data_IF_414802981776
#
_entry.id   IF_414802981776
#
_cell.length_a   1.000
_cell.length_b   1.000
_cell.length_c   1.000
_cell.angle_alpha   90.00
_cell.angle_beta   90.00
_cell.angle_gamma   90.00
#
_symmetry.space_group_name_H-M   'P 1'
#
loop_
_entity.id
_entity.type
_entity.pdbx_description
1 polymer ?
#
# COMPACT_ATOMS: atom_id res chain seq x y z
N UNK A 1 -15.57 4.10 3.40
CA UNK A 1 -15.67 3.04 2.10
C UNK A 1 -14.09 2.38 1.86
N UNK A 2 -13.65 1.95 1.68
CA UNK A 2 -12.16 1.37 1.84
C UNK A 2 -11.50 1.32 -0.02
N UNK A 3 -10.79 1.25 -0.19
CA UNK A 3 -9.99 0.75 -1.85
C UNK A 3 -8.84 0.24 -1.31
N UNK A 4 -8.91 -0.79 -2.49
CA UNK A 4 -7.62 -2.05 -3.09
C UNK A 4 -7.49 -1.60 -4.15
N UNK A 5 -5.72 -1.74 -4.22
CA UNK A 5 -4.90 -2.26 -5.29
C UNK A 5 -4.40 -3.07 -5.49
N UNK A 6 -4.44 -4.06 -6.61
CA UNK A 6 -3.51 -4.82 -7.10
C UNK A 6 -2.73 -4.90 -7.94
N UNK A 7 -1.57 -5.47 -8.51
CA UNK A 7 -0.41 -5.14 -9.45
C UNK A 7 0.66 -6.45 -9.37
N UNK A 8 0.33 -6.88 -10.65
CA UNK A 8 1.28 -8.41 -10.81
C UNK A 8 2.17 -7.85 -12.40
N UNK A 9 3.52 -7.57 -12.50
CA UNK A 9 3.94 -7.45 -13.33
C UNK A 9 5.46 -7.14 -13.69
N UNK A 10 6.07 -6.23 -14.51
CA UNK A 10 7.59 -6.14 -14.70
C UNK A 10 7.67 -4.77 -13.81
N UNK A 11 6.98 -4.02 -13.40
CA UNK A 11 7.16 -2.70 -12.58
C UNK A 11 7.43 -2.86 -11.15
N UNK A 12 8.18 -2.56 -10.43
CA UNK A 12 7.77 -2.33 -8.83
C UNK A 12 6.60 -2.28 -8.24
N UNK A 13 6.00 -3.39 -7.83
CA UNK A 13 5.03 -3.16 -7.35
C UNK A 13 4.80 -2.06 -6.40
N UNK A 14 5.11 -2.05 -5.49
CA UNK A 14 5.53 -0.50 -4.31
C UNK A 14 5.13 1.08 -5.34
N UNK A 15 5.64 1.46 -6.12
CA UNK A 15 5.12 2.35 -7.22
C UNK A 15 3.63 2.37 -7.76
N UNK A 16 3.29 1.23 -8.15
CA UNK A 16 1.96 1.21 -8.44
C UNK A 16 1.00 1.37 -7.96
N UNK A 17 0.91 0.92 -7.03
CA UNK A 17 0.22 0.26 -5.39
C UNK A 17 -0.10 1.77 -4.82
N UNK A 18 0.96 2.33 -4.93
CA UNK A 18 1.13 3.84 -3.88
C UNK A 18 0.24 4.86 -5.08
N UNK A 19 0.51 4.86 -6.19
CA UNK A 19 -0.22 5.71 -6.94
C UNK A 19 -1.53 5.06 -7.21
N UNK A 20 -1.92 4.07 -6.99
CA UNK A 20 -4.00 3.87 -7.23
C UNK A 20 -4.16 3.90 -5.83
N UNK A 21 -3.58 3.66 -4.99
CA UNK A 21 -3.77 4.35 -3.16
C UNK A 21 -4.24 5.33 -3.49
N UNK A 22 -3.52 6.35 -4.09
CA UNK A 22 -3.41 7.80 -3.96
C UNK A 22 -4.51 8.39 -4.73
N UNK A 23 -5.41 7.24 -5.24
CA UNK A 23 -6.66 7.88 -6.18
C UNK A 23 -7.99 7.41 -5.36
N UNK A 24 -7.44 6.44 -4.58
CA UNK A 24 -8.71 5.59 -3.99
C UNK A 24 -8.51 6.17 -2.79
N UNK A 25 -7.84 7.27 -1.88
CA UNK A 25 -7.85 8.12 -0.77
C UNK A 25 -8.47 8.59 0.01
N UNK A 26 -9.78 8.92 -1.18
CA UNK A 26 -10.83 9.99 -0.99
C UNK A 26 -12.14 8.70 -0.20
N UNK A 27 -11.81 7.76 -0.86
CA UNK A 27 -12.94 6.62 -0.25
C UNK A 27 -12.31 6.46 1.64
N UNK A 28 -10.89 6.27 2.28
CA UNK A 28 -10.46 5.77 3.53
C UNK A 28 -9.08 6.53 3.75
N UNK A 29 -9.00 6.64 4.61
CA UNK A 29 -7.87 7.46 5.05
C UNK A 29 -7.14 7.25 6.46
N UNK A 30 -7.99 6.43 7.10
CA UNK A 30 -8.05 5.98 8.57
C UNK A 30 -6.38 5.60 8.72
N UNK A 31 -6.32 4.68 7.72
CA UNK A 31 -4.85 3.83 7.50
C UNK A 31 -4.64 3.22 6.01
N UNK A 32 -3.39 2.83 6.22
CA UNK A 32 -3.08 2.55 4.67
C UNK A 32 -2.16 1.42 5.10
N UNK A 33 -1.69 0.34 4.16
CA UNK A 33 -0.90 -0.64 3.98
C UNK A 33 -0.49 -1.52 2.46
N UNK A 34 0.37 -1.91 2.31
CA UNK A 34 1.07 -2.51 1.02
C UNK A 34 1.58 -4.09 1.27
N UNK A 35 1.50 -4.96 0.62
CA UNK A 35 1.86 -6.20 1.14
C UNK A 35 2.40 -6.38 -0.67
N UNK A 36 4.08 -6.40 -0.24
CA UNK A 36 5.09 -7.00 -2.25
C UNK A 36 5.60 -8.35 -1.85
N UNK A 37 5.46 -8.88 -2.83
CA UNK A 37 6.47 -10.13 -2.60
C UNK A 37 7.71 -9.87 -2.90
N UNK A 38 8.67 -9.68 -2.12
CA UNK A 38 10.15 -9.76 -2.60
C UNK A 38 10.78 -10.66 -2.58
N UNK A 39 12.00 -10.60 -3.21
CA UNK A 39 13.27 -11.60 -2.71
C UNK A 39 13.38 -12.81 -1.91
N UNK A 40 13.11 -11.81 -0.91
CA UNK A 40 13.58 -12.13 0.62
C UNK A 40 12.23 -12.91 1.41
N UNK A 41 11.05 -12.65 0.03
CA UNK A 41 9.63 -13.32 0.42
C UNK A 41 8.47 -12.41 0.79
N UNK A 42 7.70 -12.10 1.79
CA UNK A 42 6.51 -11.72 1.46
C UNK A 42 6.80 -10.52 2.88
N UNK A 43 6.72 -9.37 2.20
CA UNK A 43 6.70 -8.42 3.07
C UNK A 43 5.94 -7.10 3.21
N UNK A 44 5.64 -6.87 4.67
CA UNK A 44 4.13 -5.86 4.47
C UNK A 44 4.41 -4.69 5.43
N UNK A 45 3.74 -3.76 4.37
CA UNK A 45 4.43 -2.46 5.57
C UNK A 45 2.79 -1.85 5.83
N UNK A 46 2.24 -1.37 7.16
CA UNK A 46 1.49 -0.34 7.42
C UNK A 46 1.27 0.39 8.01
N UNK A 47 0.57 1.50 7.82
CA UNK A 47 0.30 2.76 9.41
C UNK A 47 -0.99 3.33 8.91
N UNK A 48 -0.97 3.83 10.41
CA UNK A 48 -2.40 4.45 10.58
C UNK A 48 -1.93 6.61 9.56
N UNK A 49 -3.31 6.30 10.31
CA UNK A 49 -3.79 7.75 9.33
C UNK A 49 -4.09 7.75 7.96
N UNK A 50 -3.31 8.75 7.31
CA UNK A 50 -3.26 9.23 5.77
C UNK A 50 -2.37 8.58 4.80
N UNK A 51 -2.56 7.81 3.23
CA UNK A 51 -1.74 7.09 2.83
C UNK A 51 -0.25 8.06 2.96
N UNK A 52 0.18 9.13 2.88
CA UNK A 52 1.20 10.16 3.33
C UNK A 52 2.20 9.28 4.43
N UNK A 53 1.37 8.74 5.30
CA UNK A 53 2.30 7.89 6.30
C UNK A 53 2.98 6.40 6.60
N UNK A 54 1.82 5.92 5.26
CA UNK A 54 2.67 4.92 4.34
C UNK A 54 3.64 5.44 3.49
N UNK A 55 3.16 6.51 2.77
CA UNK A 55 4.67 6.34 1.87
C UNK A 55 6.20 7.15 2.34
N UNK A 56 5.73 7.69 3.73
CA UNK A 56 6.89 8.08 4.22
C UNK A 56 7.80 6.75 4.91
N UNK A 57 7.16 5.85 5.73
CA UNK A 57 7.46 4.58 5.78
C UNK A 57 8.14 3.75 4.64
N UNK A 58 7.54 3.98 3.86
CA UNK A 58 7.65 3.18 2.11
C UNK A 58 9.32 3.77 2.04
N UNK A 59 9.85 5.04 2.38
CA UNK A 59 11.09 5.71 2.15
C UNK A 59 12.14 5.20 3.00
N UNK A 60 11.87 4.73 3.81
CA UNK A 60 12.70 4.22 4.92
C UNK A 60 13.08 2.90 4.80
N UNK A 61 11.87 1.90 4.43
CA UNK A 61 11.95 0.82 4.04
C UNK A 61 11.66 -0.06 2.79
N UNK A 62 12.11 0.42 1.76
CA UNK A 62 11.86 0.43 0.38
C UNK A 62 11.41 -1.31 0.72
N UNK A 63 10.03 -1.47 -0.41
CA UNK A 63 9.82 -3.07 -0.89
C UNK A 63 10.08 -3.22 -2.43
N UNK A 64 10.57 -3.68 -3.02
CA UNK A 64 10.55 -4.22 -4.36
C UNK A 64 10.43 -5.75 -4.66
N UNK A 65 9.77 -5.71 -5.62
CA UNK A 65 9.11 -6.64 -6.22
C UNK A 65 7.77 -7.03 -7.39
N UNK A 66 7.73 -7.51 -8.01
CA UNK A 66 6.89 -7.54 -9.04
C UNK A 66 5.21 -7.56 -9.15
N UNK A 67 5.05 -7.83 -7.78
CA UNK A 67 4.25 -8.84 -7.51
C UNK A 67 3.34 -8.01 -5.92
N UNK A 68 2.28 -7.29 -5.61
CA UNK A 68 1.79 -6.69 -4.54
C UNK A 68 0.22 -6.48 -4.30
N UNK A 69 0.09 -6.54 -3.35
CA UNK A 69 -1.33 -5.93 -2.94
C UNK A 69 -1.58 -4.46 -1.87
N UNK A 70 -3.07 -3.46 -2.16
CA UNK A 70 -2.37 -2.23 -1.39
C UNK A 70 -4.06 -2.13 -0.86
N UNK A 71 -4.52 -1.49 0.11
CA UNK A 71 -5.29 -0.91 0.44
C UNK A 71 -5.26 0.19 1.37
N UNK A 72 -6.44 1.29 1.30
CA UNK A 72 -7.02 2.11 2.04
C UNK A 72 -8.12 1.87 2.90
N UNK A 73 -7.74 2.48 4.40
CA UNK A 73 -8.92 1.45 5.26
C UNK A 73 -9.61 2.82 5.74
N UNK A 74 -11.16 2.76 5.54
CA UNK A 74 -12.16 3.66 6.49
C UNK A 74 -12.79 2.64 7.55
N UNK A 75 -12.41 2.86 8.89
CA UNK A 75 -12.60 2.16 9.90
C UNK A 75 -14.11 2.35 10.25
N UNK A 76 -14.65 1.13 10.46
CA UNK A 76 -16.25 1.14 10.81
C UNK A 76 -16.24 0.17 11.94
N UNK A 77 -15.48 -1.12 12.42
CA UNK A 77 -15.74 -1.77 13.37
C UNK A 77 -13.80 -2.07 13.58
N UNK A 78 -13.64 -1.34 14.80
CA UNK A 78 -12.53 -1.57 15.78
C UNK A 78 -12.01 -2.86 16.15
#
# INVERSE_FOLDING_TARGET
MCGIVGYIGFRNATDVLIDGLRRLEYRGYDSAGVAVRTPAGLKVVKRSGKLSALESALKEERLEGPLGIGHTRWATHG
#
